data_IF_576535643051
#
_entry.id   IF_576535643051
#
_cell.length_a   1.000
_cell.length_b   1.000
_cell.length_c   1.000
_cell.angle_alpha   90.00
_cell.angle_beta   90.00
_cell.angle_gamma   90.00
#
_symmetry.space_group_name_H-M   'P 1'
#
loop_
_entity.id
_entity.type
_entity.pdbx_description
1 polymer ?
#
# COMPACT_ATOMS: atom_id res chain seq x y z
N UNK A 1 -6.66 38.86 31.68
CA UNK A 1 -5.81 38.73 30.15
C UNK A 1 -5.21 37.56 30.61
N UNK A 2 -6.52 36.77 30.15
CA UNK A 2 -5.81 35.39 30.12
C UNK A 2 -5.04 34.92 28.49
N UNK A 3 -3.81 35.01 28.64
CA UNK A 3 -3.07 34.37 27.60
C UNK A 3 -3.64 33.51 27.21
N UNK A 4 -4.44 32.73 25.97
CA UNK A 4 -4.31 31.51 25.09
C UNK A 4 -3.32 31.25 24.67
N UNK A 5 -2.82 30.72 25.25
CA UNK A 5 -1.58 30.06 24.14
C UNK A 5 -2.40 28.97 23.07
N UNK A 6 -3.06 29.87 21.44
CA UNK A 6 -3.47 29.13 20.66
C UNK A 6 -2.27 28.63 19.96
N UNK A 7 -1.88 27.12 20.80
CA UNK A 7 -1.02 26.21 19.39
C UNK A 7 -1.96 25.91 18.29
N UNK A 8 -1.88 26.87 17.70
CA UNK A 8 -1.41 27.12 15.77
C UNK A 8 -0.40 26.52 15.46
N UNK A 9 0.10 25.32 15.29
CA UNK A 9 1.33 24.44 14.92
C UNK A 9 1.10 23.24 14.42
N UNK A 10 0.06 21.99 14.88
CA UNK A 10 -0.06 21.32 14.32
C UNK A 10 -0.80 20.84 12.62
N UNK A 11 0.26 21.29 11.86
CA UNK A 11 -0.27 21.26 10.36
C UNK A 11 -0.73 20.15 9.85
N UNK A 12 -1.01 19.80 8.69
CA UNK A 12 -1.02 18.89 7.58
C UNK A 12 -0.15 18.05 7.72
N UNK A 13 -0.10 16.80 8.25
CA UNK A 13 1.19 15.82 7.66
C UNK A 13 1.37 15.94 6.33
N UNK A 14 2.02 16.19 5.46
CA UNK A 14 2.99 16.30 4.47
C UNK A 14 2.97 15.11 3.91
N UNK A 15 2.82 15.09 2.36
CA UNK A 15 2.92 13.15 1.79
C UNK A 15 4.17 12.30 2.61
N UNK A 16 5.72 13.35 2.30
CA UNK A 16 6.58 12.64 2.98
C UNK A 16 6.83 12.61 4.33
N UNK A 17 6.51 12.58 5.11
CA UNK A 17 6.03 12.64 6.35
C UNK A 17 5.05 11.61 6.48
N UNK A 18 4.23 11.13 5.76
CA UNK A 18 3.03 10.26 5.94
C UNK A 18 4.01 9.18 5.00
N UNK A 19 4.85 8.90 4.15
CA UNK A 19 5.61 7.84 3.68
C UNK A 19 6.28 7.89 5.01
N UNK A 20 7.39 8.32 5.75
CA UNK A 20 7.96 8.15 6.37
C UNK A 20 7.35 7.78 7.98
N UNK A 21 6.35 8.20 8.16
CA UNK A 21 5.15 7.11 9.49
C UNK A 21 4.97 5.77 8.63
N UNK A 22 4.43 5.58 7.53
CA UNK A 22 4.09 4.31 6.95
C UNK A 22 5.45 3.21 6.79
N UNK A 23 6.08 3.99 7.11
CA UNK A 23 7.97 3.18 6.87
C UNK A 23 8.17 2.13 8.19
N UNK A 24 7.95 3.41 9.02
CA UNK A 24 8.54 3.03 10.54
C UNK A 24 7.15 2.08 10.96
N UNK A 25 5.95 2.10 10.48
CA UNK A 25 4.82 1.15 10.48
C UNK A 25 5.00 -0.27 10.12
N UNK A 26 5.37 -0.36 8.92
CA UNK A 26 6.75 -1.39 8.06
C UNK A 26 7.38 -2.31 8.45
N UNK A 27 7.96 -1.84 10.05
CA UNK A 27 8.87 -2.22 11.28
C UNK A 27 8.06 -3.36 11.87
N UNK A 28 6.67 -2.77 11.99
CA UNK A 28 6.12 -3.27 13.47
C UNK A 28 5.65 -4.90 13.01
N UNK A 29 5.67 -5.54 13.77
CA UNK A 29 5.14 -7.14 13.42
C UNK A 29 3.80 -7.32 13.20
N UNK A 30 3.39 -6.74 14.02
CA UNK A 30 1.34 -7.33 14.62
C UNK A 30 1.36 -5.48 14.50
N UNK A 31 0.14 -5.45 13.80
CA UNK A 31 -0.52 -4.44 13.75
C UNK A 31 -2.29 -4.62 14.07
N UNK A 32 -2.71 -4.14 14.89
CA UNK A 32 -4.10 -4.42 15.33
C UNK A 32 -5.24 -3.89 13.80
N UNK A 33 -6.49 -4.63 13.20
CA UNK A 33 -7.46 -4.27 11.94
C UNK A 33 -8.43 -2.92 12.35
N UNK A 34 -8.01 -2.37 13.78
CA UNK A 34 -8.80 -0.76 13.95
C UNK A 34 -7.43 0.13 13.87
N UNK A 35 -6.36 0.01 14.02
CA UNK A 35 -5.37 0.62 13.95
C UNK A 35 -5.34 0.94 12.30
N UNK A 36 -5.64 0.21 11.37
CA UNK A 36 -4.92 -0.14 9.87
C UNK A 36 -6.19 0.72 9.48
N UNK A 37 -7.61 -0.02 10.06
CA UNK A 37 -8.64 1.01 9.42
C UNK A 37 -8.64 2.62 9.84
N UNK A 38 -8.54 3.04 11.03
CA UNK A 38 -7.70 4.21 11.51
C UNK A 38 -7.16 4.93 10.47
N UNK A 39 -6.15 4.73 10.19
CA UNK A 39 -4.96 4.67 9.36
C UNK A 39 -5.25 5.13 8.29
N UNK A 40 -6.01 4.53 7.94
CA UNK A 40 -6.62 4.53 5.84
C UNK A 40 -7.67 5.82 6.24
N UNK A 41 -8.42 5.85 7.22
CA UNK A 41 -9.21 7.10 7.44
C UNK A 41 -8.73 7.98 7.32
N UNK A 42 -8.08 8.11 8.75
CA UNK A 42 -7.42 9.66 9.47
C UNK A 42 -6.31 9.98 8.27
N UNK A 43 -6.07 9.77 7.33
CA UNK A 43 -5.26 10.34 6.44
C UNK A 43 -5.34 10.03 4.62
N UNK A 44 -6.66 9.68 4.79
CA UNK A 44 -7.27 8.89 3.39
C UNK A 44 -6.26 8.70 2.42
N UNK A 45 -5.70 7.25 2.85
CA UNK A 45 -4.84 7.13 1.99
C UNK A 45 -4.59 6.56 0.35
N UNK A 46 -5.82 6.02 0.22
CA UNK A 46 -6.10 5.83 -1.42
C UNK A 46 -6.07 6.83 -2.13
N UNK A 47 -6.73 8.30 -1.55
CA UNK A 47 -6.34 9.39 -2.29
C UNK A 47 -4.85 10.10 -1.92
N UNK A 48 -4.20 9.48 -1.64
CA UNK A 48 -2.49 10.42 -1.15
C UNK A 48 -1.47 9.85 -3.13
N UNK A 49 -0.82 10.69 -3.28
CA UNK A 49 -0.02 10.15 -4.47
C UNK A 49 0.36 8.53 -4.38
N UNK A 50 1.22 8.26 -5.54
CA UNK A 50 1.35 6.67 -5.81
C UNK A 50 2.33 6.19 -4.69
N UNK A 51 3.51 7.59 -4.18
CA UNK A 51 4.44 6.65 -2.54
C UNK A 51 3.61 6.49 -1.94
N UNK A 52 3.08 7.16 -1.13
CA UNK A 52 2.18 7.04 0.02
C UNK A 52 0.94 5.81 -0.32
N UNK A 53 0.73 5.52 -1.65
CA UNK A 53 -0.93 4.47 -1.84
C UNK A 53 0.14 3.17 -1.70
N UNK A 54 1.70 3.45 -2.35
CA UNK A 54 2.03 1.81 -2.31
C UNK A 54 2.65 1.24 -0.79
N UNK A 55 3.02 2.00 -0.13
CA UNK A 55 3.64 1.90 1.53
C UNK A 55 2.43 1.49 2.16
N UNK A 56 1.25 1.90 2.03
CA UNK A 56 -0.33 1.38 1.93
C UNK A 56 -0.42 0.35 1.65
N UNK A 57 -0.26 -0.29 0.17
CA UNK A 57 -0.85 -1.67 -0.03
C UNK A 57 0.15 -2.20 0.73
N UNK A 58 1.71 -2.07 0.72
CA UNK A 58 2.39 -3.22 1.74
C UNK A 58 2.01 -3.30 3.00
N UNK A 59 1.49 -2.61 3.84
CA UNK A 59 1.17 -3.02 5.11
C UNK A 59 -0.18 -3.37 5.16
N UNK A 60 -1.04 -3.54 4.25
CA UNK A 60 -2.28 -4.10 3.78
C UNK A 60 -2.11 -6.08 3.59
N UNK A 61 -0.91 -6.01 2.52
CA UNK A 61 -0.81 -7.08 2.42
C UNK A 61 0.63 -7.78 3.23
N UNK A 62 1.10 -7.14 4.00
CA UNK A 62 2.02 -7.52 5.05
C UNK A 62 0.73 -8.10 6.50
N UNK A 63 0.21 -7.12 6.41
CA UNK A 63 -1.25 -7.94 7.35
C UNK A 63 -2.24 -8.51 7.43
N UNK A 64 -2.11 -8.73 5.69
CA UNK A 64 -3.49 -9.23 5.26
C UNK A 64 -4.79 -8.73 5.85
N UNK A 65 -4.73 -7.51 5.23
CA UNK A 65 -6.08 -6.50 5.93
C UNK A 65 -6.75 -6.91 4.57
N UNK A 66 -7.67 -7.39 4.55
CA UNK A 66 -9.05 -7.81 3.24
C UNK A 66 -9.57 -6.76 3.27
N UNK A 67 -10.40 -5.98 3.87
CA UNK A 67 -11.00 -4.90 3.40
C UNK A 67 -10.40 -4.06 2.82
N UNK A 68 -9.18 -4.22 3.01
CA UNK A 68 -8.56 -3.42 1.61
C UNK A 68 -7.71 -3.50 0.39
N UNK A 69 -8.25 -4.78 0.67
CA UNK A 69 -7.69 -4.99 -0.85
C UNK A 69 -7.74 -4.89 -2.19
N UNK A 70 -9.26 -4.12 -2.49
CA UNK A 70 -9.47 -3.01 -3.33
C UNK A 70 -8.32 -2.28 -3.56
N UNK A 71 -7.88 -1.35 -2.89
CA UNK A 71 -6.68 -0.51 -2.86
C UNK A 71 -5.65 -1.01 -3.58
N UNK A 72 -4.86 -2.31 -3.27
CA UNK A 72 -4.07 -3.01 -3.43
C UNK A 72 -3.94 -3.47 -5.69
N UNK A 73 -5.33 -3.77 -5.43
CA UNK A 73 -5.98 -4.14 -6.82
C UNK A 73 -5.79 -3.06 -7.41
N UNK A 74 -6.19 -1.45 -7.16
CA UNK A 74 -6.22 -0.41 -7.52
C UNK A 74 -4.79 -0.06 -8.11
N UNK A 75 -4.19 0.34 -7.43
CA UNK A 75 -2.66 0.55 -7.24
C UNK A 75 -2.41 -0.40 -8.44
N UNK A 76 -2.02 -1.96 -8.30
CA UNK A 76 -1.50 -2.63 -9.26
C UNK A 76 -1.85 -2.85 -11.07
N UNK A 77 -3.20 -2.28 -10.88
CA UNK A 77 -3.78 -1.95 -12.29
C UNK A 77 -2.98 -0.69 -12.84
N UNK A 78 -3.42 0.32 -11.96
CA UNK A 78 -2.73 1.96 -12.21
C UNK A 78 -1.81 2.19 -12.28
N UNK A 79 -0.47 1.88 -11.39
CA UNK A 79 1.22 2.44 -11.20
C UNK A 79 1.50 1.10 -11.17
N UNK A 80 1.71 0.50 -11.80
CA UNK A 80 2.19 -1.04 -13.10
C UNK A 80 4.15 -0.83 -12.43
N UNK A 81 4.80 0.31 -12.60
CA UNK A 81 6.06 0.17 -12.60
C UNK A 81 6.31 -0.01 -11.14
N UNK A 82 5.53 0.52 -9.88
CA UNK A 82 6.06 0.69 -8.62
C UNK A 82 5.33 -0.03 -8.25
N UNK A 83 4.12 -1.46 -8.65
CA UNK A 83 3.47 -2.27 -8.53
C UNK A 83 4.39 -3.57 -8.31
N UNK A 84 5.42 -3.49 -9.42
CA UNK A 84 6.24 -4.43 -9.29
C UNK A 84 6.73 -5.37 -8.02
N UNK A 85 7.27 -4.49 -7.19
CA UNK A 85 7.26 -5.31 -5.47
C UNK A 85 6.39 -5.61 -4.89
N UNK A 86 5.11 -4.91 -5.22
CA UNK A 86 4.43 -5.22 -4.51
C UNK A 86 3.27 -7.24 -4.98
N UNK A 87 3.93 -7.62 -6.29
CA UNK A 87 3.77 -8.43 -6.36
C UNK A 87 4.28 -9.45 -6.16
N UNK A 88 5.77 -9.35 -5.57
CA UNK A 88 6.47 -10.36 -4.61
C UNK A 88 5.89 -10.56 -3.00
N UNK A 89 5.62 -9.02 -2.59
CA UNK A 89 4.85 -9.25 -1.41
C UNK A 89 3.28 -10.01 -1.47
N UNK A 90 2.79 -10.13 -2.33
CA UNK A 90 1.52 -10.86 -2.65
C UNK A 90 2.38 -12.67 -2.31
N UNK A 91 3.25 -12.63 -2.73
CA UNK A 91 3.15 -13.84 -2.92
C UNK A 91 4.42 -14.90 -1.75
N UNK A 92 4.86 -13.69 -1.06
CA UNK A 92 5.78 -14.34 -0.05
C UNK A 92 5.50 -14.97 0.64
N UNK A 93 4.32 -14.94 1.35
CA UNK A 93 3.66 -15.80 2.88
C UNK A 93 2.54 -17.20 2.39
N UNK A 94 2.69 -17.21 0.97
CA UNK A 94 1.69 -18.13 0.10
C UNK A 94 0.30 -18.12 0.56
N UNK A 95 -0.59 -16.84 0.90
CA UNK A 95 -1.83 -16.42 0.82
C UNK A 95 -2.70 -16.77 -0.12
N UNK A 96 -3.45 -17.74 -0.36
CA UNK A 96 -4.22 -17.82 -1.70
C UNK A 96 -5.08 -17.18 -1.62
N UNK A 97 -5.45 -15.57 -1.15
CA UNK A 97 -6.00 -14.77 -1.39
C UNK A 97 -5.19 -13.55 -2.20
N UNK A 98 -3.91 -13.46 -1.58
CA UNK A 98 -3.29 -12.51 -2.06
C UNK A 98 -2.75 -13.12 -3.26
N UNK A 99 -1.97 -14.76 -3.96
CA UNK A 99 -1.88 -15.15 -5.05
C UNK A 99 -3.30 -15.07 -5.54
N UNK A 100 -4.08 -15.23 -5.70
CA UNK A 100 -5.40 -15.12 -6.42
C UNK A 100 -5.49 -13.66 -7.15
N UNK A 101 -5.46 -12.53 -6.30
CA UNK A 101 -5.20 -11.26 -6.41
C UNK A 101 -4.22 -10.74 -7.56
N UNK A 102 -2.57 -11.56 -6.99
CA UNK A 102 -1.74 -11.24 -7.54
C UNK A 102 -1.83 -11.89 -9.28
N UNK A 103 -2.44 -12.90 -9.70
CA UNK A 103 -2.56 -13.09 -10.64
C UNK A 103 -3.86 -13.09 -11.56
N UNK A 104 -4.48 -12.68 -11.01
CA UNK A 104 -6.08 -12.19 -11.67
C UNK A 104 -5.25 -10.05 -11.99
N UNK A 105 -4.46 -9.61 -11.28
CA UNK A 105 -4.46 -7.98 -11.56
C UNK A 105 -3.33 -8.31 -13.15
N UNK A 106 -2.49 -9.26 -12.90
CA UNK A 106 -1.30 -9.58 -13.87
C UNK A 106 -2.50 -9.72 -15.22
N UNK A 107 -2.67 -10.41 -15.09
CA UNK A 107 -3.97 -11.16 -16.14
C UNK A 107 -4.65 -9.86 -17.06
N UNK A 108 -4.88 -9.14 -15.82
CA UNK A 108 -5.58 -8.06 -16.68
C UNK A 108 -4.43 -6.74 -17.30
N UNK A 109 -3.23 -6.51 -16.89
CA UNK A 109 -2.84 -5.50 -17.27
C UNK A 109 -1.37 -6.27 -17.65
N UNK A 110 -0.95 -7.43 -17.94
CA UNK A 110 0.45 -7.76 -18.60
C UNK A 110 0.66 -7.04 -19.86
N UNK A 111 -0.38 -6.89 -20.94
CA UNK A 111 -0.03 -6.10 -22.57
C UNK A 111 0.04 -5.06 -22.66
N UNK A 112 0.00 -3.82 -20.66
CA UNK A 112 -0.01 -3.09 -21.04
C UNK A 112 1.39 -2.43 -19.98
N UNK A 113 1.91 -3.38 -19.30
CA UNK A 113 3.49 -3.35 -18.64
C UNK A 113 4.05 -3.64 -19.46
N UNK A 114 5.48 -2.34 -19.30
CA UNK A 114 6.65 -3.04 -19.94
C UNK A 114 7.33 -4.28 -20.08
N UNK A 115 7.97 -4.56 -20.68
CA UNK A 115 8.68 -5.96 -21.39
C UNK A 115 9.21 -6.52 -20.23
N UNK A 116 10.00 -5.59 -19.08
CA UNK A 116 11.38 -5.99 -18.39
C UNK A 116 10.35 -6.11 -17.30
N UNK A 117 8.83 -5.70 -17.07
CA UNK A 117 7.91 -5.97 -15.41
C UNK A 117 7.32 -6.90 -15.89
N UNK A 118 6.56 -7.28 -17.13
CA UNK A 118 6.06 -8.86 -17.42
C UNK A 118 7.35 -9.94 -16.93
N UNK A 119 8.09 -9.82 -17.49
CA UNK A 119 9.22 -10.88 -16.94
C UNK A 119 9.55 -10.88 -15.61
N UNK A 120 9.56 -10.23 -14.82
CA UNK A 120 10.22 -10.22 -13.46
C UNK A 120 9.00 -10.56 -12.87
N UNK A 121 7.65 -10.25 -12.92
CA UNK A 121 6.48 -10.31 -12.01
C UNK A 121 6.31 -11.67 -12.58
N UNK A 122 6.40 -12.21 -13.80
CA UNK A 122 6.37 -13.50 -14.34
C UNK A 122 6.68 -14.70 -13.60
N UNK A 123 8.31 -14.27 -13.65
CA UNK A 123 8.91 -15.35 -12.95
C UNK A 123 8.66 -15.21 -10.98
N UNK A 124 7.90 -14.25 -10.82
CA UNK A 124 7.58 -14.42 -9.16
C UNK A 124 6.13 -15.39 -9.12
N UNK A 125 5.07 -15.09 -10.12
CA UNK A 125 3.75 -15.73 -9.74
C UNK A 125 3.96 -17.35 -10.45
N UNK A 126 4.64 -17.70 -11.18
CA UNK A 126 5.07 -19.18 -11.91
C UNK A 126 6.57 -19.45 -12.06
#
# INVERSE_FOLDING_TARGET
MQNYVTFHGCGKIVPDQLVLLLDLLLEEKTFCAKTLQCLKKTYTLQEQDAEVRHRWCELVIKHKYTPSYKDVETFLLQDQAMGVYLYGELMVNEDARQQELAHRCFAAVRDQMDVSCVKVVGEMLF
#
